data_IF_650652843560
#
_entry.id   IF_650652843560
#
_cell.length_a   1.000
_cell.length_b   1.000
_cell.length_c   1.000
_cell.angle_alpha   90.00
_cell.angle_beta   90.00
_cell.angle_gamma   90.00
#
_symmetry.space_group_name_H-M   'P 1'
#
loop_
_entity.id
_entity.type
_entity.pdbx_description
1 polymer ?
#
# COMPACT_ATOMS: atom_id res chain seq x y z
N UNK A 1 -61.76 -30.97 21.41
CA UNK A 1 -61.81 -29.74 21.26
C UNK A 1 -60.69 -29.40 20.03
N UNK A 2 -61.19 -29.11 18.93
CA UNK A 2 -59.76 -28.63 17.90
C UNK A 2 -59.49 -27.41 17.99
N UNK A 3 -57.67 -27.23 18.04
CA UNK A 3 -56.89 -25.95 18.38
C UNK A 3 -56.59 -25.83 16.62
N UNK A 4 -57.48 -24.44 16.07
CA UNK A 4 -56.97 -23.96 14.66
C UNK A 4 -55.93 -22.76 15.25
N UNK A 5 -54.68 -23.56 14.37
CA UNK A 5 -53.56 -22.71 14.30
C UNK A 5 -54.05 -21.83 12.81
N UNK A 6 -53.81 -20.59 12.75
CA UNK A 6 -53.78 -19.23 11.55
C UNK A 6 -52.71 -19.21 11.41
N UNK A 7 -52.15 -19.54 10.56
CA UNK A 7 -50.41 -19.25 9.72
C UNK A 7 -51.57 -18.05 8.63
N UNK A 8 -50.77 -16.92 9.25
CA UNK A 8 -50.41 -16.01 7.87
C UNK A 8 -49.65 -15.63 7.10
N UNK A 9 -49.83 -16.13 5.76
CA UNK A 9 -48.88 -15.67 4.41
C UNK A 9 -49.30 -14.46 3.91
N UNK A 10 -48.65 -13.60 3.50
CA UNK A 10 -48.41 -12.57 3.11
C UNK A 10 -47.52 -12.51 2.07
N UNK A 11 -48.16 -12.03 0.74
CA UNK A 11 -47.26 -12.32 -0.36
C UNK A 11 -46.27 -11.10 -1.17
N UNK A 12 -45.28 -11.93 -2.02
CA UNK A 12 -44.44 -10.98 -2.36
C UNK A 12 -44.88 -10.07 -3.77
N UNK A 13 -44.24 -8.92 -3.30
CA UNK A 13 -44.73 -7.90 -4.62
C UNK A 13 -43.73 -7.41 -5.36
N UNK A 14 -43.22 -7.97 -6.94
CA UNK A 14 -42.46 -7.81 -7.90
C UNK A 14 -41.67 -6.30 -8.29
N UNK A 15 -40.46 -6.13 -8.01
CA UNK A 15 -40.19 -5.06 -9.24
C UNK A 15 -40.71 -3.47 -9.86
N UNK A 16 -40.42 -2.85 -9.54
CA UNK A 16 -40.32 -1.57 -10.42
C UNK A 16 -38.72 -0.91 -10.77
N UNK A 17 -38.21 -0.98 -11.87
CA UNK A 17 -37.22 0.53 -12.71
C UNK A 17 -36.81 1.11 -12.29
N UNK A 18 -35.16 0.78 -12.09
CA UNK A 18 -34.41 1.84 -12.98
C UNK A 18 -34.85 3.12 -13.13
N UNK A 19 -34.24 4.19 -12.45
CA UNK A 19 -34.29 6.00 -12.62
C UNK A 19 -32.53 5.74 -12.44
N UNK A 20 -31.73 6.53 -13.45
CA UNK A 20 -30.70 7.22 -13.25
C UNK A 20 -30.89 8.98 -12.96
N UNK A 21 -29.74 8.92 -12.08
CA UNK A 21 -29.87 10.65 -11.53
C UNK A 21 -28.65 11.23 -13.04
N UNK A 22 -29.05 11.92 -13.85
CA UNK A 22 -28.14 12.82 -14.69
C UNK A 22 -27.88 13.89 -13.80
N UNK A 23 -26.50 14.06 -13.52
CA UNK A 23 -25.99 15.11 -12.77
C UNK A 23 -25.20 16.27 -13.71
N UNK A 24 -26.51 16.95 -14.05
CA UNK A 24 -26.32 18.12 -14.62
C UNK A 24 -24.93 19.27 -14.43
N UNK A 25 -23.93 19.10 -15.29
CA UNK A 25 -22.74 20.47 -15.02
C UNK A 25 -23.35 21.89 -15.02
N UNK A 26 -24.23 22.59 -13.96
CA UNK A 26 -23.61 24.07 -14.00
C UNK A 26 -23.58 24.12 -12.21
N UNK A 27 -22.19 24.68 -12.19
CA UNK A 27 -21.96 25.59 -11.21
C UNK A 27 -20.93 26.40 -11.43
N UNK A 28 -21.54 27.22 -11.22
CA UNK A 28 -21.39 28.69 -11.26
C UNK A 28 -20.34 29.50 -10.66
N UNK A 29 -19.45 29.86 -10.97
CA UNK A 29 -18.21 30.44 -10.44
C UNK A 29 -18.62 31.65 -9.29
N UNK A 30 -18.77 31.36 -8.11
CA UNK A 30 -18.70 32.86 -7.26
C UNK A 30 -17.18 33.17 -6.76
N UNK A 31 -16.48 33.78 -6.85
CA UNK A 31 -15.00 34.22 -6.74
C UNK A 31 -15.36 35.16 -5.38
N UNK A 32 -14.93 34.37 -4.28
CA UNK A 32 -14.95 35.59 -2.89
C UNK A 32 -13.54 35.36 -2.21
N UNK A 33 -12.92 36.62 -2.59
CA UNK A 33 -11.36 36.93 -2.51
C UNK A 33 -11.18 37.85 -0.82
N UNK A 34 -10.68 36.75 0.09
CA UNK A 34 -10.55 37.26 1.20
C UNK A 34 -8.90 38.00 1.03
N UNK A 35 -9.17 38.97 1.78
CA UNK A 35 -7.98 40.32 1.88
C UNK A 35 -7.72 39.86 3.10
N UNK A 36 -6.21 38.94 3.51
CA UNK A 36 -5.53 38.91 4.44
C UNK A 36 -4.37 38.58 4.57
N UNK A 37 -2.94 39.09 3.57
CA UNK A 37 -1.60 38.19 3.99
C UNK A 37 -1.79 38.21 5.10
N UNK A 38 -1.39 37.30 5.83
CA UNK A 38 -0.39 37.23 6.72
C UNK A 38 0.29 35.44 7.07
N UNK A 39 1.24 34.98 6.20
CA UNK A 39 2.43 34.28 6.65
C UNK A 39 3.16 34.41 8.17
N UNK A 40 2.67 33.92 9.07
CA UNK A 40 3.69 34.06 9.97
C UNK A 40 3.78 32.26 10.08
N UNK A 41 5.09 31.92 9.42
CA UNK A 41 5.64 30.17 9.96
C UNK A 41 6.27 30.66 11.19
N UNK A 42 5.90 29.90 11.98
CA UNK A 42 7.00 29.37 13.44
C UNK A 42 7.14 28.63 13.15
N UNK A 43 8.69 28.39 12.55
CA UNK A 43 9.87 27.41 12.47
C UNK A 43 10.11 26.69 14.11
N UNK A 44 9.60 26.07 14.47
CA UNK A 44 9.98 24.84 15.67
C UNK A 44 10.80 24.44 15.80
N UNK A 45 12.46 24.53 15.68
CA UNK A 45 13.53 24.07 15.25
C UNK A 45 14.10 23.25 16.73
N UNK A 46 13.20 21.77 16.74
CA UNK A 46 13.67 20.62 17.39
C UNK A 46 15.12 20.35 17.22
N UNK A 47 16.11 21.08 18.36
CA UNK A 47 17.46 20.65 18.78
C UNK A 47 17.67 19.43 19.99
N UNK A 48 17.63 18.62 19.53
CA UNK A 48 17.89 17.40 20.34
C UNK A 48 18.91 16.68 20.08
N UNK A 49 20.33 17.08 20.56
CA UNK A 49 21.38 16.23 20.74
C UNK A 49 21.39 15.10 21.31
N UNK A 50 21.66 13.63 20.12
CA UNK A 50 21.91 12.30 20.94
C UNK A 50 23.36 12.41 21.17
N UNK A 51 23.58 12.55 22.67
CA UNK A 51 24.94 12.10 23.34
C UNK A 51 24.82 10.44 23.77
N UNK A 52 25.64 9.23 22.99
CA UNK A 52 26.08 8.08 23.42
C UNK A 52 27.28 7.97 23.84
N UNK A 53 27.33 7.67 25.28
CA UNK A 53 28.58 7.03 26.19
C UNK A 53 29.23 6.16 25.34
N UNK A 54 30.59 5.77 24.69
CA UNK A 54 31.50 4.99 25.23
C UNK A 54 31.42 3.27 25.16
N UNK A 55 31.98 3.03 24.40
CA UNK A 55 32.14 1.20 24.26
C UNK A 55 33.46 1.15 25.42
N UNK A 56 33.86 0.58 26.22
CA UNK A 56 35.23 0.16 26.65
C UNK A 56 35.60 -1.78 26.05
N UNK A 57 36.22 -1.19 26.13
CA UNK A 57 37.44 -2.31 25.30
C UNK A 57 37.45 -3.70 26.34
N UNK A 58 37.52 -5.20 25.59
CA UNK A 58 38.33 -5.81 26.07
C UNK A 58 39.00 -6.89 24.55
N UNK A 59 40.16 -6.60 24.72
CA UNK A 59 41.38 -7.49 24.42
C UNK A 59 41.03 -8.97 24.05
N UNK A 60 41.21 -9.38 23.23
CA UNK A 60 41.60 -11.08 22.89
C UNK A 60 42.77 -10.94 21.49
N UNK A 61 43.74 -11.01 22.10
CA UNK A 61 45.15 -11.35 20.83
C UNK A 61 45.14 -12.91 20.39
N UNK A 62 45.13 -13.09 19.07
CA UNK A 62 45.80 -14.40 18.47
C UNK A 62 46.10 -14.33 17.68
N UNK A 63 47.40 -14.78 17.25
CA UNK A 63 48.59 -14.34 16.08
C UNK A 63 48.13 -15.80 14.94
N UNK A 64 48.42 -15.66 13.77
CA UNK A 64 49.28 -16.22 12.97
C UNK A 64 48.55 -17.80 12.17
N UNK A 65 48.33 -18.05 10.93
CA UNK A 65 49.36 -17.84 9.94
C UNK A 65 48.84 -18.04 8.58
N UNK A 66 49.99 -17.18 7.93
CA UNK A 66 49.47 -17.48 6.14
C UNK A 66 49.54 -18.79 5.79
N UNK A 67 49.14 -19.07 5.14
CA UNK A 67 49.98 -20.09 3.62
C UNK A 67 49.04 -19.26 2.34
N UNK A 68 50.22 -19.14 1.80
CA UNK A 68 50.56 -18.85 0.16
C UNK A 68 49.61 -20.26 -0.60
N UNK A 69 49.10 -19.52 -1.73
CA UNK A 69 48.84 -20.19 -2.72
C UNK A 69 48.21 -18.77 -4.02
N UNK A 70 48.79 -18.48 -4.81
CA UNK A 70 47.74 -17.66 -5.81
C UNK A 70 47.19 -18.74 -6.63
N UNK A 71 45.64 -18.71 -6.26
CA UNK A 71 44.97 -19.79 -7.07
C UNK A 71 44.34 -18.19 -8.10
N UNK A 72 45.24 -17.76 -9.61
CA UNK A 72 44.71 -17.46 -10.43
C UNK A 72 43.24 -18.02 -11.34
N UNK A 73 42.32 -17.19 -10.40
CA UNK A 73 41.09 -17.35 -11.36
C UNK A 73 41.23 -16.48 -12.57
N UNK A 74 40.57 -17.46 -13.66
CA UNK A 74 40.76 -17.27 -15.21
C UNK A 74 39.00 -16.27 -14.63
N UNK A 75 39.78 -15.67 -15.28
CA UNK A 75 38.58 -14.00 -15.80
C UNK A 75 38.22 -14.08 -16.82
N UNK A 76 36.88 -15.08 -17.07
CA UNK A 76 36.13 -15.67 -18.16
C UNK A 76 35.61 -14.21 -18.96
N UNK A 77 36.43 -14.31 -19.47
CA UNK A 77 35.92 -13.04 -20.73
C UNK A 77 34.32 -13.67 -21.06
N UNK A 78 33.23 -12.63 -20.15
CA UNK A 78 31.57 -13.07 -20.47
C UNK A 78 31.64 -11.72 -21.75
N UNK A 79 31.54 -12.08 -22.73
CA UNK A 79 30.56 -11.56 -23.96
C UNK A 79 30.02 -9.75 -23.87
N UNK A 80 30.45 -9.22 -24.82
CA UNK A 80 30.16 -7.98 -24.76
C UNK A 80 28.97 -8.23 -26.66
N UNK A 81 28.45 -8.34 -25.88
CA UNK A 81 26.67 -8.50 -26.53
C UNK A 81 26.15 -7.46 -26.14
N UNK A 82 26.45 -6.32 -27.20
CA UNK A 82 25.36 -5.06 -26.65
C UNK A 82 24.05 -5.61 -27.94
N UNK A 83 23.19 -6.35 -27.00
CA UNK A 83 21.77 -6.16 -27.21
C UNK A 83 20.83 -5.34 -26.41
N UNK A 84 20.84 -3.92 -26.86
CA UNK A 84 19.34 -3.21 -26.29
C UNK A 84 18.57 -4.31 -25.93
N UNK A 85 18.40 -4.80 -24.52
CA UNK A 85 17.13 -5.51 -24.21
C UNK A 85 16.00 -4.53 -23.83
N UNK A 86 14.99 -4.67 -24.72
CA UNK A 86 13.39 -4.08 -24.58
C UNK A 86 13.13 -4.21 -23.38
N UNK A 87 13.53 -2.83 -22.65
CA UNK A 87 12.58 -3.20 -21.52
C UNK A 87 11.26 -2.42 -21.75
N UNK A 88 10.50 -3.27 -21.13
CA UNK A 88 8.72 -3.08 -21.07
C UNK A 88 8.30 -2.85 -19.34
N UNK A 89 7.09 -1.99 -19.61
CA UNK A 89 7.03 -1.44 -18.12
C UNK A 89 5.65 -2.87 -17.95
N UNK A 90 5.53 -3.20 -16.26
CA UNK A 90 5.25 -4.31 -15.76
C UNK A 90 3.99 -3.95 -15.83
N UNK A 91 3.44 -3.00 -15.90
CA UNK A 91 1.76 -2.97 -15.78
C UNK A 91 1.12 -2.38 -16.79
N UNK A 92 1.54 -2.08 -17.75
CA UNK A 92 1.28 -1.83 -18.65
C UNK A 92 1.67 -2.95 -20.66
N UNK A 93 2.55 -3.28 -19.78
CA UNK A 93 3.85 -3.62 -20.90
C UNK A 93 4.27 -3.04 -22.50
N UNK A 94 4.27 -1.44 -22.35
CA UNK A 94 4.86 -0.80 -23.43
C UNK A 94 6.28 -0.79 -23.11
N UNK A 95 7.12 -0.37 -24.33
CA UNK A 95 8.72 -0.32 -24.41
C UNK A 95 8.72 0.64 -23.67
N UNK A 96 10.04 1.21 -22.81
CA UNK A 96 10.29 1.67 -22.54
C UNK A 96 11.71 2.79 -22.63
N UNK A 97 11.87 4.03 -22.95
CA UNK A 97 12.96 4.62 -23.77
C UNK A 97 13.87 5.20 -22.32
N UNK A 98 14.22 4.07 -21.20
CA UNK A 98 15.33 4.24 -20.83
C UNK A 98 14.77 5.63 -19.58
N UNK A 99 14.04 5.93 -19.35
CA UNK A 99 13.24 6.44 -18.43
C UNK A 99 12.06 6.51 -16.98
N UNK A 100 12.14 5.22 -17.45
CA UNK A 100 11.58 3.62 -16.49
C UNK A 100 11.76 4.41 -14.66
N UNK A 101 10.71 3.86 -13.94
CA UNK A 101 10.98 3.95 -12.28
C UNK A 101 10.88 2.63 -11.82
N UNK A 102 11.65 2.38 -10.64
CA UNK A 102 11.86 1.41 -9.87
C UNK A 102 11.03 0.92 -8.91
N UNK A 103 10.30 0.24 -8.57
CA UNK A 103 9.42 0.09 -7.19
C UNK A 103 9.93 0.60 -6.12
N UNK A 104 8.65 1.00 -5.30
CA UNK A 104 9.02 1.33 -3.73
C UNK A 104 9.75 -0.17 -3.21
N UNK A 105 10.54 -0.46 -2.10
CA UNK A 105 10.89 -1.33 -1.54
C UNK A 105 9.85 -1.70 -0.79
N UNK A 106 8.92 -0.92 0.11
CA UNK A 106 7.49 -1.32 0.39
C UNK A 106 6.79 -2.23 -0.75
N UNK A 107 6.74 -1.60 -1.54
CA UNK A 107 5.76 -2.67 -2.55
C UNK A 107 6.13 -4.11 -2.39
N UNK A 108 7.13 -4.55 -2.31
CA UNK A 108 7.50 -5.87 -2.06
C UNK A 108 7.79 -6.56 -3.94
N UNK A 109 7.99 -5.86 -4.66
CA UNK A 109 8.20 -5.90 -5.59
C UNK A 109 9.76 -6.75 -6.44
N UNK A 110 9.64 -6.80 -6.95
CA UNK A 110 11.31 -7.51 -7.89
C UNK A 110 11.87 -6.39 -8.22
N UNK A 111 13.77 -6.06 -7.99
CA UNK A 111 13.91 -4.89 -8.29
C UNK A 111 14.56 -4.97 -10.23
N UNK A 112 14.47 -6.08 -10.56
CA UNK A 112 14.24 -5.80 -12.04
C UNK A 112 12.73 -5.34 -12.90
N UNK A 113 11.63 -4.76 -12.05
CA UNK A 113 10.44 -4.62 -12.22
C UNK A 113 10.39 -3.08 -12.61
N UNK A 114 9.99 -2.91 -13.89
CA UNK A 114 10.32 -1.63 -14.03
C UNK A 114 8.51 -0.97 -14.44
N UNK A 115 8.64 0.39 -14.13
CA UNK A 115 7.69 0.81 -14.52
C UNK A 115 7.82 2.30 -15.43
N UNK A 116 6.79 2.75 -16.17
CA UNK A 116 6.67 3.88 -16.69
C UNK A 116 6.07 5.07 -15.79
N UNK A 117 6.41 6.15 -15.74
CA UNK A 117 5.94 7.68 -14.79
C UNK A 117 4.25 7.53 -14.59
N UNK A 118 3.81 6.97 -15.60
CA UNK A 118 2.41 6.94 -15.47
C UNK A 118 1.84 5.56 -14.53
N UNK A 119 2.38 4.32 -14.72
CA UNK A 119 2.30 3.75 -13.80
C UNK A 119 2.56 2.92 -12.70
N UNK A 120 3.93 3.87 -12.66
CA UNK A 120 4.37 4.18 -11.40
C UNK A 120 3.53 5.07 -10.43
N UNK A 121 2.97 6.41 -10.85
CA UNK A 121 1.94 7.42 -10.62
C UNK A 121 0.69 6.89 -9.49
N UNK A 122 0.18 5.65 -10.52
CA UNK A 122 -0.96 4.90 -10.19
C UNK A 122 -0.76 3.59 -9.20
N UNK A 123 0.32 3.14 -9.35
CA UNK A 123 0.72 1.93 -8.15
C UNK A 123 1.30 2.76 -6.69
N UNK A 124 1.63 3.63 -6.90
CA UNK A 124 2.08 4.67 -6.03
C UNK A 124 0.56 5.49 -4.46
N UNK A 125 -0.58 5.57 -5.71
CA UNK A 125 -1.28 6.16 -5.24
C UNK A 125 -2.26 5.22 -4.74
N UNK A 126 -2.42 4.05 -5.16
CA UNK A 126 -2.91 2.38 -4.60
C UNK A 126 -2.18 2.04 -3.51
N UNK A 127 -0.91 2.35 -3.32
CA UNK A 127 0.14 1.81 -2.18
C UNK A 127 -0.65 2.82 -1.14
N UNK A 128 -0.63 4.24 -1.19
CA UNK A 128 -1.22 5.32 -0.27
C UNK A 128 -2.89 4.78 0.13
N UNK A 129 -3.04 4.64 -1.06
CA UNK A 129 -4.28 4.97 0.06
C UNK A 129 -4.58 3.25 0.97
N UNK A 130 -4.20 2.23 -0.17
CA UNK A 130 -3.85 1.08 0.85
C UNK A 130 -3.83 1.15 2.26
N UNK A 131 -2.64 2.15 2.60
CA UNK A 131 -1.67 2.48 3.96
C UNK A 131 -2.70 3.08 4.55
N UNK A 132 -3.31 4.09 4.39
CA UNK A 132 -4.22 5.41 4.52
C UNK A 132 -5.77 5.44 4.96
N UNK A 133 -6.12 4.32 4.20
CA UNK A 133 -7.74 4.30 4.50
C UNK A 133 -7.63 2.68 4.70
N UNK A 134 -9.02 2.43 4.90
CA UNK A 134 -9.67 1.80 5.54
C UNK A 134 -10.24 0.86 4.33
N UNK A 135 -9.94 -0.72 4.30
CA UNK A 135 -9.90 -1.47 2.85
C UNK A 135 -11.43 -1.73 3.21
N UNK A 136 -12.19 -1.25 3.65
CA UNK A 136 -13.79 -2.22 3.62
C UNK A 136 -14.59 -1.02 3.91
N UNK A 137 -14.36 0.39 4.31
CA UNK A 137 -15.30 1.46 4.37
C UNK A 137 -14.53 3.05 3.67
N UNK A 138 -13.50 2.53 3.35
CA UNK A 138 -12.49 3.83 2.52
C UNK A 138 -12.33 4.76 3.31
N UNK A 139 -12.69 4.92 4.73
CA UNK A 139 -12.54 6.16 5.66
C UNK A 139 -10.94 6.29 5.87
N UNK A 140 -10.71 7.39 6.18
CA UNK A 140 -9.43 7.81 6.47
C UNK A 140 -8.80 7.16 8.08
N UNK A 141 -7.68 6.46 8.08
CA UNK A 141 -7.21 5.67 9.23
C UNK A 141 -5.96 6.73 9.51
N UNK A 142 -6.87 7.08 11.05
CA UNK A 142 -5.44 7.66 11.91
C UNK A 142 -4.39 6.69 12.47
N UNK A 143 -4.37 7.07 13.71
CA UNK A 143 -2.91 6.54 14.37
C UNK A 143 -3.39 4.63 14.76
N UNK A 144 -4.03 4.61 14.83
CA UNK A 144 -5.04 3.19 14.66
C UNK A 144 -5.17 2.65 13.69
N UNK A 145 -4.81 1.48 13.49
CA UNK A 145 -4.73 0.82 12.43
C UNK A 145 -4.82 -1.04 12.41
N UNK A 146 -5.72 -1.90 12.20
CA UNK A 146 -5.86 -2.93 12.32
C UNK A 146 -5.37 -3.94 11.04
N UNK A 147 -4.67 -4.81 11.14
CA UNK A 147 -4.03 -5.79 10.23
C UNK A 147 -5.50 -6.88 9.78
N UNK A 148 -6.40 -7.55 8.97
CA UNK A 148 -6.75 -8.48 8.64
C UNK A 148 -6.10 -9.51 8.96
N UNK A 149 -6.94 -10.62 9.58
CA UNK A 149 -6.53 -11.63 9.56
C UNK A 149 -6.00 -12.71 8.08
N UNK A 150 -5.16 -13.05 7.83
CA UNK A 150 -4.55 -14.22 6.57
C UNK A 150 -5.66 -14.75 5.96
N UNK A 151 -6.56 -15.54 6.54
CA UNK A 151 -7.80 -15.89 5.73
C UNK A 151 -9.10 -14.93 5.24
N UNK A 152 -9.19 -13.89 5.92
CA UNK A 152 -9.81 -12.60 5.10
C UNK A 152 -9.83 -12.43 3.76
N UNK A 153 -8.01 -12.78 3.50
CA UNK A 153 -7.86 -12.19 1.80
C UNK A 153 -8.04 -11.10 1.75
N UNK A 154 -8.39 -9.88 2.61
CA UNK A 154 -8.48 -8.47 2.30
C UNK A 154 -6.81 -7.71 2.60
N UNK A 155 -6.42 -7.28 1.52
CA UNK A 155 -5.38 -6.21 1.16
C UNK A 155 -5.52 -4.90 1.76
N UNK A 156 -4.34 -4.72 2.74
CA UNK A 156 -4.70 -3.05 3.45
C UNK A 156 -5.02 -3.41 4.38
N UNK A 157 -5.09 -1.97 5.31
CA UNK A 157 -5.25 -1.69 6.45
C UNK A 157 -7.19 -1.78 6.82
N UNK A 158 -7.52 -1.65 8.17
CA UNK A 158 -8.65 -1.89 8.75
C UNK A 158 -8.87 -0.70 9.47
N UNK A 159 -10.07 -0.11 10.04
CA UNK A 159 -10.27 0.59 11.05
C UNK A 159 -11.37 -0.28 11.82
N UNK A 160 -10.96 0.17 13.60
CA UNK A 160 -11.57 -0.75 14.27
C UNK A 160 -13.23 -1.42 13.72
N UNK A 161 -14.05 -0.73 13.58
CA UNK A 161 -15.49 -1.15 13.60
C UNK A 161 -15.29 -2.71 12.53
N UNK A 162 -14.64 -1.94 11.38
CA UNK A 162 -14.49 -2.74 9.62
C UNK A 162 -13.72 -4.10 10.66
N UNK A 163 -12.82 -4.14 11.33
CA UNK A 163 -11.98 -5.28 11.82
C UNK A 163 -13.05 -6.14 13.00
N UNK A 164 -13.62 -5.46 13.89
CA UNK A 164 -14.84 -6.14 14.58
C UNK A 164 -15.66 -6.75 14.00
N UNK A 165 -16.48 -6.15 12.98
CA UNK A 165 -17.42 -6.59 11.86
C UNK A 165 -16.74 -7.88 11.76
N UNK A 166 -15.76 -7.91 10.44
CA UNK A 166 -15.09 -9.00 9.98
C UNK A 166 -14.94 -9.98 10.71
N UNK A 167 -13.92 -9.69 12.67
CA UNK A 167 -14.03 -11.10 13.41
C UNK A 167 -15.12 -11.66 13.50
N UNK A 168 -16.70 -10.66 13.38
CA UNK A 168 -17.58 -11.35 14.21
C UNK A 168 -18.11 -12.32 13.00
N UNK A 169 -17.96 -11.98 11.94
CA UNK A 169 -18.28 -12.83 11.34
C UNK A 169 -17.40 -14.35 11.10
N UNK A 170 -16.48 -14.21 11.09
CA UNK A 170 -15.45 -14.94 11.31
C UNK A 170 -15.28 -16.06 12.20
N UNK A 171 -16.27 -15.83 13.25
CA UNK A 171 -16.41 -16.24 14.24
C UNK A 171 -17.68 -17.15 14.53
N UNK A 172 -18.77 -16.67 13.43
CA UNK A 172 -20.33 -17.28 13.29
C UNK A 172 -20.07 -18.65 12.18
N UNK A 173 -19.13 -18.41 11.22
CA UNK A 173 -18.64 -18.99 10.13
C UNK A 173 -18.00 -20.75 10.51
N UNK A 174 -17.59 -20.63 11.61
CA UNK A 174 -16.70 -21.37 12.47
C UNK A 174 -17.25 -22.09 13.48
N UNK A 175 -18.45 -21.97 13.97
CA UNK A 175 -19.29 -22.63 14.90
C UNK A 175 -20.65 -23.23 14.03
N UNK A 176 -21.11 -23.38 12.62
CA UNK A 176 -21.24 -23.96 11.84
C UNK A 176 -21.05 -24.92 11.05
#
# INVERSE_FOLDING_TARGET
MRFSIKRSITPNKKNRDVESPDISLENRSTLQKDNKGNIKGSIKAANKNHTHPNNAESSESRSMPEPTEKLQMHKTLGQEGEGEKEVTCHHCNEKLGGNWKEPHWKWNLDKNTKFCARCYGIKETEYEKLMNYCAVCNSKLKFIRYNPKPKWKIRGQLCRKCWDSENSKYKSDKQG
#
